data_IF_849422283572
#
_entry.id   IF_849422283572
#
_cell.length_a   1.000
_cell.length_b   1.000
_cell.length_c   1.000
_cell.angle_alpha   90.00
_cell.angle_beta   90.00
_cell.angle_gamma   90.00
#
_symmetry.space_group_name_H-M   'P 1'
#
loop_
_entity.id
_entity.type
_entity.pdbx_description
1 polymer ?
#
# COMPACT_ATOMS: atom_id res chain seq x y z
N UNK A 1 59.85 18.85 36.52
CA UNK A 1 58.86 18.63 37.62
C UNK A 1 58.14 19.76 37.24
N UNK A 2 56.97 19.67 37.00
CA UNK A 2 55.77 19.13 37.55
C UNK A 2 55.12 20.09 37.84
N UNK A 3 53.61 20.31 38.06
CA UNK A 3 52.62 19.65 37.89
C UNK A 3 51.66 19.63 37.54
N UNK A 4 50.39 19.74 36.81
CA UNK A 4 49.00 20.09 36.09
C UNK A 4 48.14 19.42 37.48
N UNK A 5 47.19 20.86 37.82
CA UNK A 5 46.47 20.63 38.77
C UNK A 5 44.62 21.16 38.28
N UNK A 6 43.91 20.45 37.37
CA UNK A 6 42.47 20.13 37.44
C UNK A 6 41.64 20.02 38.78
N UNK A 7 41.26 20.71 39.08
CA UNK A 7 39.65 21.52 40.14
C UNK A 7 38.79 20.65 39.59
N UNK A 8 38.26 19.97 40.74
CA UNK A 8 37.20 19.14 40.47
C UNK A 8 35.82 20.08 40.62
N UNK A 9 34.51 19.70 39.39
CA UNK A 9 33.26 19.90 39.30
C UNK A 9 32.71 19.58 40.73
N UNK A 10 31.49 20.59 41.27
CA UNK A 10 30.73 20.34 42.11
C UNK A 10 29.14 20.02 41.77
N UNK A 11 28.69 18.45 41.84
CA UNK A 11 27.33 18.41 41.20
C UNK A 11 26.45 18.78 42.83
N UNK A 12 25.25 19.77 42.81
CA UNK A 12 24.59 19.65 43.43
C UNK A 12 23.19 18.70 43.18
N UNK A 13 22.77 17.88 43.96
CA UNK A 13 21.57 16.85 43.92
C UNK A 13 20.52 17.38 44.74
N UNK A 14 19.55 17.05 44.36
CA UNK A 14 18.37 18.21 45.03
C UNK A 14 16.75 17.36 44.71
N UNK A 15 16.58 16.96 45.55
CA UNK A 15 15.60 16.04 45.74
C UNK A 15 13.94 15.35 44.50
N UNK A 16 14.37 14.10 44.91
CA UNK A 16 12.58 13.47 43.87
C UNK A 16 11.45 13.42 45.06
N UNK A 17 10.47 13.34 44.85
CA UNK A 17 8.69 13.14 45.39
C UNK A 17 8.14 13.94 45.54
N UNK A 18 7.10 13.91 45.58
CA UNK A 18 5.70 12.95 44.77
C UNK A 18 5.05 13.80 43.81
N UNK A 19 3.81 13.28 42.57
CA UNK A 19 2.97 13.39 41.67
C UNK A 19 1.64 13.76 42.96
N UNK A 20 0.62 14.45 42.32
CA UNK A 20 -0.76 13.92 41.67
C UNK A 20 -0.72 15.29 40.73
N UNK A 21 -1.64 15.33 39.59
CA UNK A 21 -3.30 14.83 39.46
C UNK A 21 -3.65 15.06 37.73
N UNK A 22 -4.06 13.86 37.27
CA UNK A 22 -4.98 13.98 35.98
C UNK A 22 -5.18 14.96 34.79
N UNK A 23 -5.14 14.29 33.35
CA UNK A 23 -5.73 14.66 32.38
C UNK A 23 -5.56 15.76 31.36
N UNK A 24 -5.91 16.31 30.30
CA UNK A 24 -6.45 16.47 28.90
C UNK A 24 -5.36 16.27 27.87
N UNK A 25 -5.73 15.30 26.88
CA UNK A 25 -5.21 15.19 25.45
C UNK A 25 -4.85 15.86 24.81
N UNK A 26 -3.53 16.16 23.98
CA UNK A 26 -3.07 17.12 22.50
C UNK A 26 -2.65 15.66 21.90
N UNK A 27 -2.82 14.77 21.19
CA UNK A 27 -2.54 14.21 20.12
C UNK A 27 -1.16 14.68 19.07
N UNK A 28 -0.13 14.86 19.63
CA UNK A 28 0.92 15.20 18.43
C UNK A 28 1.50 13.28 18.12
N UNK A 29 1.12 13.36 16.75
CA UNK A 29 1.77 11.92 16.12
C UNK A 29 3.38 12.61 15.07
N UNK A 30 4.02 11.85 16.06
CA UNK A 30 5.04 11.76 15.60
C UNK A 30 5.79 10.62 15.46
N UNK A 31 5.78 10.25 13.87
CA UNK A 31 6.26 9.06 13.69
C UNK A 31 7.63 8.84 13.67
N UNK A 32 8.08 8.41 14.47
CA UNK A 32 9.82 8.35 14.10
C UNK A 32 10.05 7.12 13.88
N UNK A 33 10.31 6.58 12.44
CA UNK A 33 10.70 5.51 12.15
C UNK A 33 11.83 4.93 12.41
N UNK A 34 12.77 4.28 13.55
CA UNK A 34 13.97 4.29 13.22
C UNK A 34 14.23 2.41 12.85
N UNK A 35 15.52 2.13 12.19
CA UNK A 35 15.24 0.57 11.64
C UNK A 35 15.82 -0.85 12.90
N UNK A 36 15.25 -1.57 12.39
CA UNK A 36 15.23 -2.83 13.66
C UNK A 36 16.62 -3.73 12.83
N UNK A 37 18.06 -3.56 13.37
CA UNK A 37 19.03 -4.05 12.71
C UNK A 37 18.79 -5.98 13.95
N UNK A 38 18.44 -6.87 13.05
CA UNK A 38 18.13 -8.29 13.30
C UNK A 38 19.96 -8.82 13.51
N UNK A 39 20.21 -9.07 15.18
CA UNK A 39 21.29 -9.63 15.11
C UNK A 39 21.06 -11.24 15.21
N UNK A 40 22.45 -11.97 14.71
CA UNK A 40 21.87 -13.26 14.63
C UNK A 40 22.48 -13.50 16.00
N UNK A 41 21.44 -15.64 16.06
CA UNK A 41 22.06 -15.90 17.42
C UNK A 41 21.45 -16.76 18.15
N UNK A 42 21.82 -18.32 18.00
CA UNK A 42 21.41 -19.22 19.09
C UNK A 42 20.77 -20.69 18.96
N UNK A 43 20.88 -21.68 19.40
CA UNK A 43 20.41 -23.04 18.27
C UNK A 43 19.44 -23.69 19.91
N UNK A 44 18.49 -24.35 19.47
CA UNK A 44 18.59 -26.12 20.20
C UNK A 44 17.27 -26.14 21.58
N UNK A 45 16.57 -26.54 20.80
CA UNK A 45 15.90 -28.28 20.93
C UNK A 45 14.63 -29.09 20.30
N UNK A 46 14.96 -29.99 20.15
CA UNK A 46 13.43 -30.34 19.60
C UNK A 46 12.21 -31.07 20.74
N UNK A 47 11.19 -30.85 20.14
CA UNK A 47 10.47 -31.96 20.98
C UNK A 47 9.01 -31.95 19.30
N UNK A 48 8.62 -33.66 19.31
CA UNK A 48 7.86 -34.09 18.36
C UNK A 48 6.58 -34.64 18.95
N UNK A 49 5.66 -33.69 18.67
CA UNK A 49 3.75 -34.39 18.80
C UNK A 49 3.21 -33.58 18.08
N UNK A 50 2.86 -33.84 16.66
CA UNK A 50 2.03 -34.71 16.56
C UNK A 50 0.14 -34.64 16.89
N UNK A 51 -0.13 -33.26 16.29
CA UNK A 51 -1.60 -33.17 16.08
C UNK A 51 -1.63 -32.73 14.51
N UNK A 52 -2.43 -33.62 14.34
CA UNK A 52 -3.40 -33.68 13.20
C UNK A 52 -4.21 -33.01 13.08
N UNK A 53 -4.12 -32.07 12.03
CA UNK A 53 -5.50 -31.19 11.90
C UNK A 53 -5.83 -31.81 10.38
N UNK A 54 -6.87 -32.34 10.64
CA UNK A 54 -8.00 -32.83 9.53
C UNK A 54 -8.69 -31.48 9.44
N UNK A 55 -8.25 -30.74 8.55
CA UNK A 55 -8.61 -29.57 7.55
C UNK A 55 -8.65 -29.99 5.93
N UNK A 56 -9.63 -31.52 6.33
CA UNK A 56 -10.24 -31.19 4.74
C UNK A 56 -10.52 -29.88 3.93
N UNK A 57 -9.81 -29.91 2.90
CA UNK A 57 -9.82 -28.38 2.02
C UNK A 57 -11.47 -28.99 1.10
N UNK A 58 -12.16 -28.84 2.03
CA UNK A 58 -14.05 -28.64 1.64
C UNK A 58 -13.30 -27.87 -0.30
N UNK A 59 -13.61 -28.45 -1.22
CA UNK A 59 -13.66 -28.66 -2.55
C UNK A 59 -15.07 -28.47 -2.80
N UNK A 60 -15.32 -27.18 -2.60
CA UNK A 60 -16.44 -26.55 -3.16
C UNK A 60 -16.14 -25.54 -4.01
N UNK A 61 -15.75 -26.04 -5.75
CA UNK A 61 -16.94 -25.63 -6.50
C UNK A 61 -17.01 -26.47 -7.57
N UNK A 62 -18.10 -27.49 -7.67
CA UNK A 62 -18.56 -28.17 -8.98
C UNK A 62 -19.54 -27.43 -8.57
N UNK A 63 -19.00 -26.99 -10.16
CA UNK A 63 -20.64 -26.53 -11.48
C UNK A 63 -21.52 -25.51 -11.19
N UNK A 64 -20.94 -24.23 -11.98
CA UNK A 64 -22.15 -23.54 -12.37
C UNK A 64 -21.28 -23.52 -14.27
N UNK A 65 -21.55 -25.06 -15.08
CA UNK A 65 -21.68 -24.75 -16.53
C UNK A 65 -22.91 -24.07 -16.44
N UNK A 66 -22.74 -23.33 -18.02
CA UNK A 66 -23.68 -22.89 -18.33
C UNK A 66 -24.55 -21.10 -18.19
N UNK A 67 -23.79 -20.51 -18.39
CA UNK A 67 -24.04 -19.35 -19.38
C UNK A 67 -23.04 -18.69 -19.66
N UNK A 68 -22.88 -19.43 -21.18
CA UNK A 68 -22.19 -18.73 -22.03
C UNK A 68 -22.52 -17.24 -22.78
N UNK A 69 -22.35 -16.27 -22.12
CA UNK A 69 -22.02 -15.20 -22.96
C UNK A 69 -20.98 -14.58 -23.10
N UNK A 70 -19.68 -14.99 -23.65
CA UNK A 70 -18.07 -14.54 -23.45
C UNK A 70 -17.38 -14.97 -22.14
N UNK A 71 -17.18 -15.49 -21.30
CA UNK A 71 -15.67 -15.25 -20.65
C UNK A 71 -14.86 -14.90 -21.38
N UNK A 72 -14.54 -14.03 -21.27
CA UNK A 72 -12.98 -12.99 -21.31
C UNK A 72 -12.35 -13.87 -20.40
N UNK A 73 -10.82 -14.15 -21.26
CA UNK A 73 -9.62 -14.69 -19.99
C UNK A 73 -9.85 -13.58 -19.37
N UNK A 74 -8.84 -13.75 -18.39
CA UNK A 74 -8.06 -12.75 -17.35
C UNK A 74 -7.21 -11.68 -17.97
N UNK A 75 -6.64 -12.43 -18.60
CA UNK A 75 -5.80 -11.25 -19.65
C UNK A 75 -6.23 -10.25 -20.35
N UNK A 76 -7.83 -10.46 -21.12
CA UNK A 76 -8.21 -9.82 -21.75
C UNK A 76 -9.16 -9.10 -21.05
N UNK A 77 -9.53 -9.39 -19.92
CA UNK A 77 -9.97 -8.14 -18.87
C UNK A 77 -9.14 -6.98 -17.93
N UNK A 78 -7.63 -7.72 -18.06
CA UNK A 78 -6.94 -6.82 -17.22
C UNK A 78 -6.78 -5.83 -18.46
N UNK A 79 -6.48 -6.25 -20.19
CA UNK A 79 -6.15 -5.56 -21.15
C UNK A 79 -7.09 -4.49 -21.06
N UNK A 80 -8.62 -5.11 -21.60
CA UNK A 80 -9.69 -3.84 -21.57
C UNK A 80 -9.43 -2.93 -20.28
N UNK A 81 -9.87 -3.49 -19.45
CA UNK A 81 -9.73 -2.92 -18.10
C UNK A 81 -8.61 -1.53 -18.26
N UNK A 82 -7.23 -1.86 -18.79
CA UNK A 82 -6.01 -1.02 -18.38
C UNK A 82 -6.21 0.29 -19.44
N UNK A 83 -6.87 -0.50 -20.61
CA UNK A 83 -7.35 0.67 -21.64
C UNK A 83 -8.77 1.44 -20.91
N UNK A 84 -9.85 1.09 -20.55
CA UNK A 84 -10.71 1.76 -19.77
C UNK A 84 -10.42 2.91 -18.36
N UNK A 85 -9.75 2.12 -17.82
CA UNK A 85 -9.14 2.97 -16.65
C UNK A 85 -8.45 4.31 -17.49
N UNK A 86 -7.27 3.79 -18.43
CA UNK A 86 -6.65 5.30 -18.25
C UNK A 86 -7.41 6.14 -19.57
N UNK A 87 -8.65 5.59 -20.15
CA UNK A 87 -9.52 6.49 -20.70
C UNK A 87 -10.04 7.41 -19.48
N UNK A 88 -10.44 6.81 -18.51
CA UNK A 88 -11.47 7.32 -17.93
C UNK A 88 -10.95 8.37 -16.61
N UNK A 89 -9.53 7.86 -16.42
CA UNK A 89 -8.79 8.72 -15.58
C UNK A 89 -8.42 9.97 -16.48
N UNK A 90 -7.69 9.70 -17.45
CA UNK A 90 -7.20 10.93 -18.06
C UNK A 90 -8.72 12.26 -18.83
N UNK A 91 -9.93 11.26 -19.11
CA UNK A 91 -10.91 12.37 -19.24
C UNK A 91 -11.35 12.94 -17.65
N UNK A 92 -11.48 12.35 -16.46
CA UNK A 92 -11.92 13.30 -15.58
C UNK A 92 -10.38 13.91 -14.80
N UNK A 93 -9.69 13.83 -15.14
CA UNK A 93 -8.29 14.75 -14.71
C UNK A 93 -7.76 15.72 -16.19
N UNK A 94 -8.34 15.82 -16.82
CA UNK A 94 -8.32 16.64 -17.87
C UNK A 94 -8.09 17.92 -17.72
N UNK A 95 -8.73 19.00 -17.39
CA UNK A 95 -8.21 20.22 -16.24
C UNK A 95 -6.78 20.24 -15.99
N UNK A 96 -6.41 19.22 -14.93
CA UNK A 96 -4.78 18.95 -14.30
C UNK A 96 -3.99 19.09 -15.10
N UNK A 97 -4.32 17.98 -16.63
CA UNK A 97 -3.41 17.33 -17.41
C UNK A 97 -2.83 18.52 -18.15
N UNK A 98 -4.08 19.64 -18.43
CA UNK A 98 -3.97 21.02 -19.43
C UNK A 98 -3.16 21.85 -18.41
N UNK A 99 -3.24 21.94 -17.07
CA UNK A 99 -2.49 22.95 -16.41
C UNK A 99 -1.01 22.22 -16.42
N UNK A 100 -0.60 21.06 -16.19
CA UNK A 100 -0.06 20.40 -16.12
C UNK A 100 1.18 20.70 -17.39
N UNK A 101 0.46 20.75 -18.35
CA UNK A 101 0.92 21.12 -19.88
C UNK A 101 1.61 22.33 -20.07
N UNK A 102 0.96 23.29 -19.04
CA UNK A 102 1.41 24.60 -19.35
C UNK A 102 1.84 25.45 -18.40
N UNK A 103 2.71 23.93 -17.55
CA UNK A 103 3.93 24.20 -16.64
C UNK A 103 5.35 24.21 -16.80
N UNK A 104 5.95 25.38 -16.58
CA UNK A 104 7.28 25.24 -17.26
C UNK A 104 8.48 24.66 -17.23
N UNK A 105 7.93 23.27 -15.81
CA UNK A 105 8.71 22.10 -16.12
C UNK A 105 8.19 21.28 -16.47
N UNK A 106 7.38 21.27 -17.01
CA UNK A 106 6.55 19.86 -17.89
C UNK A 106 7.44 19.77 -19.67
N UNK A 107 8.01 18.49 -19.36
CA UNK A 107 9.03 18.35 -20.53
C UNK A 107 8.36 17.01 -21.42
N UNK A 108 9.19 16.87 -22.45
CA UNK A 108 9.01 15.36 -23.62
C UNK A 108 9.14 14.18 -22.57
N UNK A 109 10.23 14.52 -21.67
CA UNK A 109 10.61 13.30 -20.55
C UNK A 109 9.28 12.83 -19.57
N UNK A 110 9.05 14.39 -19.18
CA UNK A 110 7.98 14.23 -17.89
C UNK A 110 6.49 13.65 -18.28
N UNK A 111 6.46 13.43 -19.50
CA UNK A 111 4.97 12.52 -20.82
C UNK A 111 5.23 11.21 -19.89
N UNK A 112 6.34 10.27 -20.36
CA UNK A 112 6.73 9.07 -20.34
C UNK A 112 5.96 8.61 -18.71
N UNK A 113 6.91 9.65 -17.98
CA UNK A 113 6.64 9.15 -15.97
C UNK A 113 5.49 9.94 -16.18
N UNK A 114 4.81 10.38 -16.66
CA UNK A 114 2.86 10.53 -16.25
C UNK A 114 2.59 9.70 -16.99
N UNK A 115 2.27 9.08 -17.78
CA UNK A 115 1.73 7.79 -18.52
C UNK A 115 2.41 6.63 -17.61
N UNK A 116 3.49 6.24 -17.42
CA UNK A 116 3.90 5.19 -16.69
C UNK A 116 3.47 5.37 -15.14
N UNK A 117 2.66 6.68 -14.48
CA UNK A 117 2.33 6.50 -13.53
C UNK A 117 0.73 6.33 -13.38
N UNK A 118 0.37 6.96 -14.22
CA UNK A 118 -1.20 6.33 -14.82
C UNK A 118 -1.29 4.73 -15.08
N UNK A 119 -0.58 4.46 -15.65
CA UNK A 119 -0.16 2.71 -15.87
C UNK A 119 -0.34 1.91 -14.47
N UNK A 120 0.40 2.97 -13.81
CA UNK A 120 0.90 2.05 -12.24
C UNK A 120 -0.22 2.46 -11.63
N UNK A 121 -1.17 3.06 -11.55
CA UNK A 121 -2.72 3.33 -11.06
C UNK A 121 -3.41 2.25 -11.61
N UNK A 122 -3.42 0.88 -12.27
CA UNK A 122 -3.87 -0.30 -12.48
C UNK A 122 -4.06 -1.49 -11.50
N UNK A 123 -2.35 -1.33 -11.00
CA UNK A 123 -1.96 -2.48 -9.64
C UNK A 123 -3.08 -2.18 -8.54
N UNK A 124 -3.75 -1.24 -8.25
CA UNK A 124 -4.61 -0.83 -7.00
C UNK A 124 -5.81 -1.62 -7.20
N UNK A 125 -6.58 -2.06 -8.66
CA UNK A 125 -7.22 -3.07 -8.14
C UNK A 125 -7.14 -4.54 -8.71
N UNK A 126 -7.67 -5.08 -8.02
CA UNK A 126 -7.45 -6.70 -7.55
C UNK A 126 -8.42 -7.10 -9.38
N UNK A 127 -7.93 -8.65 -9.96
CA UNK A 127 -8.64 -9.00 -10.82
C UNK A 127 -10.48 -9.46 -11.02
N UNK A 128 -10.90 -9.49 -9.47
CA UNK A 128 -11.95 -9.15 -9.35
C UNK A 128 -12.54 -8.31 -9.37
N UNK A 129 -12.44 -7.20 -8.89
CA UNK A 129 -12.82 -5.98 -9.08
C UNK A 129 -12.38 -5.63 -10.64
N UNK A 130 -11.66 -5.54 -11.47
CA UNK A 130 -11.33 -5.48 -13.11
C UNK A 130 -12.23 -6.33 -13.88
N UNK A 131 -12.90 -7.00 -13.33
CA UNK A 131 -13.87 -8.11 -13.98
C UNK A 131 -15.47 -7.19 -13.71
N UNK A 132 -15.62 -7.17 -12.57
CA UNK A 132 -17.10 -6.56 -12.23
C UNK A 132 -16.86 -4.65 -13.27
N UNK A 133 -15.86 -3.99 -12.81
CA UNK A 133 -15.95 -2.99 -13.83
C UNK A 133 -15.98 -3.12 -15.49
N UNK A 134 -15.39 -4.15 -15.69
CA UNK A 134 -15.52 -3.83 -17.17
C UNK A 134 -17.07 -4.74 -17.66
N UNK A 135 -17.71 -5.77 -16.79
CA UNK A 135 -18.75 -6.25 -16.80
C UNK A 135 -19.85 -4.81 -17.36
N UNK A 136 -19.63 -4.19 -15.75
CA UNK A 136 -20.39 -2.81 -15.81
C UNK A 136 -20.81 -1.93 -16.94
N UNK A 137 -19.27 -1.68 -17.28
CA UNK A 137 -19.19 -0.75 -18.39
C UNK A 137 -19.80 -1.08 -19.57
N UNK A 138 -19.58 -2.63 -19.88
CA UNK A 138 -20.14 -3.80 -20.94
C UNK A 138 -22.10 -3.46 -21.32
N UNK A 139 -22.62 -3.85 -19.99
CA UNK A 139 -23.70 -3.38 -20.31
C UNK A 139 -24.30 -2.25 -19.77
N UNK A 140 -23.69 -0.84 -19.54
CA UNK A 140 -24.51 0.28 -20.23
C UNK A 140 -23.97 0.58 -21.58
N UNK A 141 -23.47 0.46 -22.38
CA UNK A 141 -22.99 -0.22 -23.94
C UNK A 141 -23.98 -0.52 -24.51
N UNK A 142 -24.86 -1.52 -24.04
CA UNK A 142 -25.55 -2.53 -24.34
C UNK A 142 -27.45 -1.34 -24.76
N UNK A 143 -27.50 -0.52 -23.75
CA UNK A 143 -28.85 -0.34 -23.69
C UNK A 143 -29.04 1.16 -24.35
N UNK A 144 -28.21 1.73 -25.38
CA UNK A 144 -28.25 3.03 -26.24
C UNK A 144 -28.51 2.74 -28.06
N UNK A 145 -29.08 1.53 -27.87
CA UNK A 145 -29.10 1.15 -29.48
C UNK A 145 -30.75 1.22 -29.72
#
# INVERSE_FOLDING_TARGET
MDQKQIKRAKTTARHRKRKPRTQVSSESSDNDSEPIKNSQGEERKKNKENMRSDFEPLNLCVNNEEKTSQLMTDNEISAAFDEFYLKKVTNEFSDDLDQLRNANDFSEDSVAILISALQQGTSLFSMEEKRRIISADEEVKGDEE
#
